data_IF_660255327307
#
_entry.id   IF_660255327307
#
_cell.length_a   1.000
_cell.length_b   1.000
_cell.length_c   1.000
_cell.angle_alpha   90.00
_cell.angle_beta   90.00
_cell.angle_gamma   90.00
#
_symmetry.space_group_name_H-M   'P 1'
#
loop_
_entity.id
_entity.type
_entity.pdbx_description
1 polymer ?
#
# COMPACT_ATOMS: atom_id res chain seq x y z
N UNK A 1 -3.61 -15.53 -29.74
CA UNK A 1 -5.15 -15.08 -29.96
C UNK A 1 -5.74 -16.12 -30.51
N UNK A 2 -6.74 -16.93 -29.88
CA UNK A 2 -7.35 -18.11 -30.25
C UNK A 2 -8.78 -17.35 -31.43
N UNK A 3 -9.22 -18.63 -32.20
CA UNK A 3 -10.01 -17.93 -32.88
C UNK A 3 -11.06 -17.71 -32.50
N UNK A 4 -11.96 -16.99 -33.01
CA UNK A 4 -13.14 -15.94 -31.79
C UNK A 4 -12.48 -14.55 -30.88
N UNK A 5 -11.34 -14.32 -30.98
CA UNK A 5 -11.09 -13.63 -29.53
C UNK A 5 -10.45 -12.30 -30.65
N UNK A 6 -11.21 -11.00 -30.38
CA UNK A 6 -10.58 -9.82 -30.77
C UNK A 6 -10.20 -8.72 -30.11
N UNK A 7 -10.00 -8.93 -28.72
CA UNK A 7 -9.43 -8.13 -27.68
C UNK A 7 -8.04 -9.42 -26.73
N UNK A 8 -6.92 -8.86 -26.93
CA UNK A 8 -5.76 -9.61 -26.49
C UNK A 8 -5.89 -9.15 -25.30
N UNK A 9 -5.62 -10.65 -23.90
CA UNK A 9 -5.68 -10.33 -22.74
C UNK A 9 -3.70 -9.66 -22.74
N UNK A 10 -3.59 -9.14 -21.86
CA UNK A 10 -2.38 -8.21 -20.82
C UNK A 10 -1.90 -9.22 -20.87
N UNK A 11 -2.10 -10.82 -20.42
CA UNK A 11 -0.97 -11.90 -19.89
C UNK A 11 -0.31 -12.40 -21.82
N UNK A 12 -1.19 -12.10 -22.59
CA UNK A 12 -0.89 -12.75 -23.71
C UNK A 12 -0.27 -11.56 -24.44
N UNK A 13 -0.21 -10.48 -24.58
CA UNK A 13 0.74 -9.66 -24.89
C UNK A 13 1.77 -9.61 -24.23
N UNK A 14 2.12 -10.10 -23.17
CA UNK A 14 3.19 -9.48 -22.19
C UNK A 14 4.24 -11.30 -21.98
N UNK A 15 3.65 -12.45 -22.82
CA UNK A 15 3.89 -13.85 -22.96
C UNK A 15 4.67 -13.57 -24.21
N UNK A 16 4.43 -12.68 -25.15
CA UNK A 16 5.18 -13.04 -26.08
C UNK A 16 6.52 -12.30 -26.75
N UNK A 17 6.76 -10.92 -27.23
CA UNK A 17 8.22 -9.98 -27.65
C UNK A 17 7.88 -9.57 -26.66
N UNK A 18 7.50 -8.86 -25.88
CA UNK A 18 7.12 -8.20 -24.24
C UNK A 18 7.13 -8.70 -23.15
N UNK A 19 7.96 -9.93 -22.82
CA UNK A 19 8.09 -11.10 -21.98
C UNK A 19 9.02 -9.98 -21.03
N UNK A 20 10.34 -9.68 -21.44
CA UNK A 20 11.67 -9.40 -20.60
C UNK A 20 10.87 -8.06 -19.84
N UNK A 21 10.15 -7.26 -20.41
CA UNK A 21 9.48 -5.98 -20.05
C UNK A 21 8.72 -6.45 -18.85
N UNK A 22 7.56 -7.40 -19.40
CA UNK A 22 6.55 -7.26 -18.34
C UNK A 22 7.07 -8.40 -17.04
N UNK A 23 8.22 -8.85 -17.24
CA UNK A 23 8.76 -9.34 -16.06
C UNK A 23 9.36 -8.38 -15.16
N UNK A 24 9.96 -7.58 -15.82
CA UNK A 24 10.78 -6.44 -15.02
C UNK A 24 9.92 -5.37 -14.51
N UNK A 25 8.95 -4.95 -15.49
CA UNK A 25 7.87 -4.07 -14.89
C UNK A 25 7.37 -5.19 -13.31
N UNK A 26 6.68 -6.37 -13.47
CA UNK A 26 6.12 -6.75 -12.88
C UNK A 26 6.97 -6.85 -11.06
N UNK A 27 8.54 -7.01 -11.36
CA UNK A 27 9.79 -6.94 -10.25
C UNK A 27 9.67 -5.43 -10.18
N UNK A 28 9.66 -4.78 -10.23
CA UNK A 28 9.54 -3.21 -10.05
C UNK A 28 8.45 -2.95 -9.09
N UNK A 29 7.37 -3.22 -10.03
CA UNK A 29 5.82 -3.39 -8.87
C UNK A 29 5.82 -3.52 -7.56
N UNK A 30 6.58 -5.02 -7.41
CA UNK A 30 6.20 -5.71 -6.22
C UNK A 30 7.46 -5.22 -5.45
N UNK A 31 8.32 -4.69 -5.88
CA UNK A 31 9.38 -3.94 -5.35
C UNK A 31 9.21 -2.80 -4.20
N UNK A 32 8.78 -1.78 -5.40
CA UNK A 32 8.08 -0.53 -4.73
C UNK A 32 6.30 -0.65 -3.69
N UNK A 33 5.58 -1.47 -4.07
CA UNK A 33 4.91 -1.87 -3.04
C UNK A 33 5.15 -2.60 -1.62
N UNK A 34 6.05 -3.86 -1.48
CA UNK A 34 6.38 -4.12 -0.36
C UNK A 34 7.29 -3.15 0.20
N UNK A 35 8.01 -2.17 -0.36
CA UNK A 35 8.90 -1.15 0.33
C UNK A 35 7.75 0.03 0.69
N UNK A 36 6.75 0.36 0.41
CA UNK A 36 5.53 0.98 0.42
C UNK A 36 5.01 0.87 2.12
N UNK A 37 4.50 -1.14 1.58
CA UNK A 37 4.09 -1.55 3.32
C UNK A 37 5.43 -1.41 4.30
N UNK A 38 6.43 -2.06 4.01
CA UNK A 38 7.33 -1.63 4.74
C UNK A 38 7.66 -0.11 5.81
N UNK A 39 7.79 0.63 4.83
CA UNK A 39 7.57 2.51 5.10
C UNK A 39 6.57 2.59 5.91
N UNK A 40 5.42 2.45 5.50
CA UNK A 40 4.16 2.47 6.72
C UNK A 40 4.46 2.01 7.74
N UNK A 41 4.88 0.75 7.90
CA UNK A 41 5.23 -0.10 9.12
C UNK A 41 5.90 0.68 10.01
N UNK A 42 7.40 1.08 9.31
CA UNK A 42 8.32 1.38 9.93
C UNK A 42 7.72 2.60 10.26
N UNK A 43 6.91 3.89 9.83
CA UNK A 43 6.61 5.30 10.17
C UNK A 43 5.73 4.65 11.59
N UNK A 44 4.98 3.75 11.73
CA UNK A 44 4.08 3.13 13.04
C UNK A 44 5.25 3.18 13.88
N UNK A 45 5.77 2.13 13.80
CA UNK A 45 6.95 1.78 14.58
C UNK A 45 7.59 3.37 15.29
N UNK A 46 7.98 4.52 14.57
CA UNK A 46 8.80 4.95 14.52
C UNK A 46 7.85 6.30 15.16
N UNK A 47 6.72 5.78 15.74
CA UNK A 47 6.17 6.97 16.70
C UNK A 47 5.10 7.99 15.74
N UNK A 48 5.19 8.35 14.34
CA UNK A 48 4.91 9.07 13.53
C UNK A 48 3.24 8.66 12.95
N UNK A 49 2.86 7.40 13.19
CA UNK A 49 1.60 6.91 13.19
C UNK A 49 1.62 6.37 14.26
N UNK A 50 0.15 6.26 14.75
CA UNK A 50 -0.55 5.90 16.33
C UNK A 50 0.39 4.36 16.84
N UNK A 51 1.03 3.70 17.19
CA UNK A 51 1.41 2.84 17.77
C UNK A 51 0.31 1.39 18.02
N UNK A 52 0.52 0.17 17.88
CA UNK A 52 -0.15 -0.84 18.10
C UNK A 52 -0.17 -1.25 19.48
N UNK A 53 -1.36 -1.28 19.95
CA UNK A 53 -1.42 -1.85 21.50
C UNK A 53 -1.51 -3.32 21.80
N UNK A 54 -2.61 -3.90 20.54
CA UNK A 54 -3.25 -5.50 20.91
C UNK A 54 -2.47 -6.34 20.29
N UNK A 55 -2.70 -8.04 20.62
CA UNK A 55 -2.07 -8.91 20.09
C UNK A 55 -2.65 -8.93 18.71
N UNK A 56 -3.85 -8.65 18.50
CA UNK A 56 -4.60 -9.08 17.08
C UNK A 56 -3.89 -8.17 16.03
N UNK A 57 -4.08 -6.60 16.39
CA UNK A 57 -2.55 -5.57 15.35
C UNK A 57 -1.69 -6.33 15.78
N UNK A 58 -0.93 -7.08 15.99
CA UNK A 58 0.31 -7.82 15.91
C UNK A 58 0.04 -8.72 14.74
N UNK A 59 -1.00 -9.78 15.41
CA UNK A 59 -0.92 -11.22 14.51
C UNK A 59 -1.68 -10.47 12.89
N UNK A 60 -2.42 -9.16 12.84
CA UNK A 60 -2.72 -8.35 11.34
C UNK A 60 -1.64 -8.09 10.65
N UNK A 61 -0.59 -7.67 11.51
CA UNK A 61 0.49 -7.01 10.55
C UNK A 61 1.40 -8.11 10.27
N UNK A 62 1.74 -9.12 10.92
CA UNK A 62 2.62 -10.35 10.28
C UNK A 62 1.74 -11.10 9.57
N UNK A 63 0.66 -11.19 9.36
CA UNK A 63 -0.12 -11.77 8.25
C UNK A 63 0.21 -11.00 7.39
N UNK A 64 -0.23 -9.44 7.31
CA UNK A 64 -0.23 -8.30 6.07
C UNK A 64 1.35 -8.91 5.24
N UNK A 65 2.33 -8.94 6.04
CA UNK A 65 3.46 -9.07 5.32
C UNK A 65 3.67 -10.61 4.62
N UNK A 66 3.55 -11.72 5.72
CA UNK A 66 3.44 -12.68 5.32
C UNK A 66 2.50 -12.92 3.47
N UNK A 67 1.38 -12.42 3.38
CA UNK A 67 0.11 -12.40 2.66
C UNK A 67 1.00 -11.60 1.32
N UNK A 68 1.70 -10.22 2.07
CA UNK A 68 2.09 -9.02 0.51
C UNK A 68 3.97 -9.89 -0.02
N UNK A 69 4.25 -10.83 0.89
CA UNK A 69 5.33 -11.61 0.57
C UNK A 69 5.07 -12.68 -0.78
N UNK A 70 4.15 -13.44 -0.52
CA UNK A 70 2.88 -14.17 -0.88
C UNK A 70 2.62 -13.75 -2.33
N UNK A 71 1.87 -12.65 -2.45
CA UNK A 71 1.62 -11.97 -3.33
C UNK A 71 2.98 -11.57 -4.56
N UNK A 72 3.29 -10.88 -4.27
CA UNK A 72 4.85 -10.51 -4.88
C UNK A 72 5.34 -11.66 -5.78
N UNK A 73 5.26 -12.83 -5.06
CA UNK A 73 5.91 -14.06 -5.20
C UNK A 73 5.08 -14.46 -5.92
N UNK A 74 3.68 -14.35 -6.40
CA UNK A 74 2.74 -14.95 -7.42
C UNK A 74 3.05 -13.84 -8.62
N UNK A 75 3.16 -12.65 -8.14
CA UNK A 75 3.31 -11.22 -10.06
C UNK A 75 4.33 -11.70 -10.60
N UNK A 76 5.89 -11.80 -9.63
CA UNK A 76 7.03 -12.45 -10.42
C UNK A 76 6.61 -13.73 -11.20
N UNK A 77 6.14 -14.39 -10.33
CA UNK A 77 6.08 -16.30 -10.85
C UNK A 77 5.07 -16.06 -12.10
N UNK A 78 4.11 -15.49 -11.83
CA UNK A 78 3.26 -15.42 -13.13
C UNK A 78 4.18 -14.49 -14.68
N UNK A 79 4.79 -13.74 -14.46
CA UNK A 79 5.76 -13.01 -15.67
C UNK A 79 6.59 -14.01 -16.06
N UNK A 80 7.05 -15.08 -15.33
CA UNK A 80 8.25 -15.98 -15.67
C UNK A 80 7.75 -17.31 -16.41
N UNK A 81 6.46 -17.57 -15.64
CA UNK A 81 5.59 -18.98 -16.20
C UNK A 81 4.31 -18.39 -17.35
N UNK A 82 4.43 -17.92 -18.28
CA UNK A 82 3.51 -17.36 -18.87
C UNK A 82 2.70 -17.85 -19.55
N UNK A 83 1.64 -17.51 -20.30
CA UNK A 83 0.49 -18.20 -20.74
C UNK A 83 0.41 -19.37 -21.88
N UNK A 84 1.90 -18.61 -22.47
CA UNK A 84 2.42 -19.44 -23.97
C UNK A 84 2.83 -20.96 -23.41
N UNK A 85 3.67 -21.11 -22.14
CA UNK A 85 4.49 -22.09 -22.34
C UNK A 85 4.10 -22.92 -21.30
N UNK A 86 2.96 -22.38 -20.06
CA UNK A 86 2.57 -22.89 -18.56
C UNK A 86 1.27 -22.08 -18.20
N UNK A 87 0.52 -22.22 -19.06
CA UNK A 87 -0.96 -21.85 -18.74
C UNK A 87 -1.45 -22.10 -17.61
N UNK A 88 -1.56 -23.17 -16.83
CA UNK A 88 -2.45 -23.59 -15.70
C UNK A 88 -1.36 -23.39 -14.46
N UNK A 89 0.39 -23.25 -14.78
CA UNK A 89 0.88 -22.43 -13.64
C UNK A 89 0.76 -20.65 -13.87
N UNK A 90 0.62 -20.51 -15.02
CA UNK A 90 0.47 -18.82 -14.97
C UNK A 90 -0.94 -18.11 -13.94
N UNK A 91 -2.04 -19.33 -14.06
CA UNK A 91 -3.66 -19.14 -13.49
C UNK A 91 -3.39 -19.10 -12.15
N UNK A 92 -2.21 -20.35 -11.80
CA UNK A 92 -2.44 -20.54 -9.94
C UNK A 92 -0.95 -19.49 -9.71
N UNK A 93 -0.52 -18.98 -10.07
CA UNK A 93 -0.04 -17.82 -9.92
C UNK A 93 -0.63 -16.47 -10.11
N UNK A 94 -1.48 -15.96 -10.70
CA UNK A 94 -2.59 -15.02 -10.95
C UNK A 94 -3.06 -14.88 -9.84
N UNK A 95 -3.89 -16.49 -9.36
CA UNK A 95 -4.49 -16.60 -8.13
C UNK A 95 -3.82 -15.90 -6.93
N UNK A 96 -2.27 -16.85 -6.83
CA UNK A 96 -1.53 -16.47 -5.57
C UNK A 96 -1.08 -15.05 -5.22
N UNK A 97 -1.06 -13.82 -6.50
CA UNK A 97 -1.03 -12.91 -6.62
C UNK A 97 -2.29 -11.83 -6.16
N UNK A 98 -3.31 -12.18 -6.83
CA UNK A 98 -4.61 -11.39 -6.81
C UNK A 98 -4.85 -12.13 -4.99
N UNK A 99 -4.93 -13.13 -4.86
CA UNK A 99 -5.62 -13.62 -3.37
C UNK A 99 -4.63 -12.89 -1.94
N UNK A 100 -2.92 -13.49 -2.82
CA UNK A 100 -2.40 -12.57 -1.67
C UNK A 100 -2.26 -11.02 -1.52
N UNK A 101 -1.94 -10.09 -2.35
CA UNK A 101 -2.12 -8.55 -2.10
C UNK A 101 -3.69 -8.47 -1.53
N UNK A 102 -4.70 -9.14 -1.72
CA UNK A 102 -6.47 -8.86 -1.63
C UNK A 102 -5.92 -8.73 0.45
N UNK A 103 -5.47 -10.28 0.54
CA UNK A 103 -5.57 -10.84 2.00
C UNK A 103 -4.97 -9.58 2.55
N UNK A 104 -3.48 -9.57 2.50
CA UNK A 104 -2.70 -8.15 3.09
C UNK A 104 -3.65 -7.18 3.29
N UNK A 105 -4.08 -6.56 2.29
CA UNK A 105 -4.56 -5.13 2.20
C UNK A 105 -6.04 -5.15 2.73
N UNK A 106 -6.74 -6.55 2.65
CA UNK A 106 -8.28 -6.36 4.11
C UNK A 106 -7.14 -6.77 5.56
N UNK A 107 -5.94 -7.50 5.58
CA UNK A 107 -5.38 -6.97 6.95
C UNK A 107 -5.05 -5.63 7.46
N UNK A 108 -4.64 -5.06 6.38
CA UNK A 108 -3.86 -3.57 6.89
C UNK A 108 -4.86 -2.54 7.27
N UNK A 109 -5.94 -3.05 6.04
CA UNK A 109 -7.59 -2.18 6.62
C UNK A 109 -8.30 -2.57 8.22
N UNK A 110 -8.07 -3.43 8.38
CA UNK A 110 -8.34 -3.94 9.22
C UNK A 110 -7.44 -3.60 10.68
N UNK A 111 -6.17 -3.56 10.63
CA UNK A 111 -5.52 -2.69 11.60
C UNK A 111 -5.77 -0.97 11.60
N UNK A 112 -6.02 -0.38 10.30
CA UNK A 112 -6.17 0.71 10.49
C UNK A 112 -7.43 1.49 11.06
N UNK A 113 -8.70 0.39 10.46
CA UNK A 113 -9.71 0.85 11.22
C UNK A 113 -10.44 0.46 12.63
N UNK A 114 -9.36 -0.40 13.35
CA UNK A 114 -9.25 -0.61 14.77
C UNK A 114 -8.42 0.28 15.31
N UNK A 115 -7.42 1.05 14.62
CA UNK A 115 -6.91 2.08 15.37
C UNK A 115 -7.66 3.26 15.10
N UNK A 116 -8.35 3.93 14.32
CA UNK A 116 -9.21 4.85 14.03
C UNK A 116 -10.67 4.82 14.52
N UNK A 117 -10.95 3.85 15.07
CA UNK A 117 -12.06 3.78 15.76
C UNK A 117 -11.60 4.15 17.36
N UNK A 118 -10.58 4.00 17.57
CA UNK A 118 -9.93 4.51 19.18
C UNK A 118 -9.34 5.71 18.67
N UNK A 119 -8.66 6.69 17.93
CA UNK A 119 -7.88 7.59 17.85
C UNK A 119 -9.11 8.69 17.01
N UNK A 120 -10.58 8.68 16.76
CA UNK A 120 -11.24 9.07 15.97
C UNK A 120 -11.34 10.42 15.48
N UNK A 121 -10.95 11.35 16.54
CA UNK A 121 -11.27 12.85 16.00
C UNK A 121 -10.40 13.41 15.32
N UNK A 122 -9.07 13.10 14.90
CA UNK A 122 -7.98 14.28 14.69
C UNK A 122 -7.85 14.12 12.75
N UNK A 123 -7.47 13.42 12.45
CA UNK A 123 -7.12 12.56 11.26
C UNK A 123 -7.62 12.47 9.95
N UNK A 124 -8.47 13.52 9.56
CA UNK A 124 -9.50 13.30 8.00
C UNK A 124 -8.35 13.24 7.05
N UNK A 125 -6.87 13.25 6.70
CA UNK A 125 -6.06 12.87 5.81
C UNK A 125 -5.71 11.12 5.92
N UNK A 126 -5.22 10.70 6.81
CA UNK A 126 -5.54 9.30 7.06
C UNK A 126 -6.61 8.66 7.04
N UNK A 127 -7.36 9.15 7.16
CA UNK A 127 -9.09 8.41 6.99
C UNK A 127 -9.72 8.72 4.82
N UNK A 128 -9.09 9.89 4.97
CA UNK A 128 -9.41 9.70 3.47
C UNK A 128 -8.23 8.92 2.16
N UNK A 129 -7.20 8.67 2.45
CA UNK A 129 -6.41 7.38 2.30
C UNK A 129 -6.85 6.21 2.81
N UNK A 130 -7.04 6.22 3.66
CA UNK A 130 -7.71 4.47 4.26
C UNK A 130 -9.33 4.35 3.20
N UNK A 131 -9.82 5.10 3.06
CA UNK A 131 -11.37 5.03 2.08
C UNK A 131 -10.46 5.03 0.97
N UNK A 132 -9.37 5.67 -0.09
CA UNK A 132 -9.43 4.89 -1.08
C UNK A 132 -8.98 3.91 -1.24
N UNK A 133 -8.06 3.38 -0.47
CA UNK A 133 -7.32 2.14 -0.55
C UNK A 133 -8.56 1.03 -0.17
N UNK A 134 -9.72 1.42 0.98
CA UNK A 134 -10.56 0.38 1.24
C UNK A 134 -11.55 -0.25 -0.41
N UNK A 135 -11.89 1.21 -1.04
CA UNK A 135 -12.52 1.41 -2.33
C UNK A 135 -11.95 1.07 -3.46
N UNK A 136 -10.51 0.74 -3.31
CA UNK A 136 -9.62 -0.15 -4.59
C UNK A 136 -9.96 -1.71 -3.86
N UNK A 137 -9.64 -2.01 -3.25
CA UNK A 137 -9.57 -2.88 -2.56
C UNK A 137 -11.42 -3.70 -2.92
N UNK A 138 -12.21 -3.20 -2.52
CA UNK A 138 -13.76 -3.55 -2.84
C UNK A 138 -13.89 -3.78 -4.15
N UNK A 139 -13.29 -2.67 -5.17
CA UNK A 139 -13.23 -2.35 -6.83
C UNK A 139 -12.83 -3.75 -7.50
N UNK A 140 -11.64 -3.89 -6.74
CA UNK A 140 -10.61 -5.37 -7.19
C UNK A 140 -10.83 -6.79 -7.17
N UNK A 141 -11.79 -7.14 -5.86
CA UNK A 141 -12.88 -7.60 -5.20
C UNK A 141 -13.72 -8.07 -6.31
N UNK A 142 -14.51 -6.98 -6.96
CA UNK A 142 -15.63 -7.46 -7.75
C UNK A 142 -15.04 -7.77 -9.48
N UNK A 143 -13.88 -7.07 -9.18
CA UNK A 143 -13.48 -6.99 -11.01
C UNK A 143 -13.24 -9.14 -11.05
N UNK A 144 -12.01 -8.90 -9.64
CA UNK A 144 -11.92 -10.27 -9.61
C UNK A 144 -12.62 -11.80 -9.56
N UNK A 145 -14.31 -11.47 -9.14
CA UNK A 145 -15.06 -12.12 -9.33
C UNK A 145 -15.97 -12.24 -10.49
N UNK A 146 -15.59 -11.24 -11.29
CA UNK A 146 -16.40 -11.13 -12.73
C UNK A 146 -15.17 -11.32 -13.82
N UNK A 147 -13.96 -11.51 -13.49
CA UNK A 147 -12.91 -11.88 -14.16
C UNK A 147 -12.60 -13.55 -14.20
N UNK A 148 -12.93 -14.54 -13.01
CA UNK A 148 -13.17 -16.12 -12.68
C UNK A 148 -14.22 -16.11 -13.15
N UNK A 149 -15.58 -15.10 -13.13
CA UNK A 149 -16.87 -16.02 -13.81
C UNK A 149 -16.91 -16.21 -15.31
N UNK A 150 -16.42 -14.91 -15.96
CA UNK A 150 -15.71 -14.77 -17.25
C UNK A 150 -14.70 -15.38 -17.79
N UNK A 151 -13.63 -16.09 -17.69
CA UNK A 151 -12.23 -16.40 -17.63
C UNK A 151 -12.91 -18.30 -17.92
N UNK A 152 -13.83 -18.90 -17.34
CA UNK A 152 -14.43 -20.15 -17.33
C UNK A 152 -15.50 -20.39 -18.70
N UNK A 153 -15.83 -19.66 -19.45
CA UNK A 153 -17.61 -19.73 -20.19
C UNK A 153 -16.88 -19.29 -21.39
N UNK A 154 -16.55 -20.28 -21.84
CA UNK A 154 -16.49 -20.31 -23.54
C UNK A 154 -16.39 -19.14 -24.38
N UNK A 155 -16.30 -19.40 -26.00
CA UNK A 155 -15.41 -18.27 -26.62
C UNK A 155 -15.83 -16.96 -26.50
N UNK A 156 -17.76 -16.71 -26.56
CA UNK A 156 -18.45 -15.59 -25.89
C UNK A 156 -17.52 -14.65 -25.34
N UNK A 157 -17.27 -14.88 -23.92
CA UNK A 157 -16.70 -14.52 -22.90
C UNK A 157 -15.32 -14.21 -22.67
N UNK A 158 -14.38 -14.56 -23.59
CA UNK A 158 -13.26 -14.27 -23.66
C UNK A 158 -12.69 -12.43 -24.05
N UNK A 159 -13.84 -12.08 -24.84
CA UNK A 159 -13.51 -10.60 -24.84
C UNK A 159 -13.79 -9.95 -23.52
N UNK A 160 -14.68 -10.43 -23.02
CA UNK A 160 -15.35 -9.67 -21.59
C UNK A 160 -13.92 -10.17 -20.36
N UNK A 161 -13.81 -11.29 -20.66
CA UNK A 161 -12.52 -11.74 -19.38
C UNK A 161 -11.17 -10.52 -19.96
N UNK A 162 -10.98 -10.54 -21.46
CA UNK A 162 -9.46 -10.04 -21.92
C UNK A 162 -9.95 -8.31 -20.95
N UNK A 163 -11.26 -7.74 -21.22
CA UNK A 163 -11.39 -6.46 -20.99
C UNK A 163 -10.86 -6.11 -19.21
N UNK A 164 -11.64 -7.00 -18.72
CA UNK A 164 -11.65 -7.58 -17.13
C UNK A 164 -10.23 -7.53 -17.06
N UNK A 165 -9.04 -7.84 -17.17
CA UNK A 165 -7.49 -8.45 -17.28
C UNK A 165 -7.10 -7.01 -16.93
N UNK A 166 -7.41 -5.83 -18.50
CA UNK A 166 -6.85 -4.91 -18.19
C UNK A 166 -7.33 -4.18 -17.15
N UNK A 167 -8.68 -3.92 -17.22
CA UNK A 167 -9.05 -3.35 -16.16
C UNK A 167 -8.67 -3.55 -14.54
N UNK A 168 -8.28 -4.78 -14.46
CA UNK A 168 -7.62 -5.27 -13.40
C UNK A 168 -6.45 -4.41 -13.26
N UNK A 169 -5.70 -4.76 -14.40
CA UNK A 169 -4.34 -4.08 -14.60
C UNK A 169 -4.07 -2.53 -14.03
N UNK A 170 -5.30 -1.88 -14.75
CA UNK A 170 -5.21 -0.44 -14.53
C UNK A 170 -5.73 -0.05 -13.14
N UNK A 171 -6.65 -0.75 -12.41
CA UNK A 171 -7.50 -0.39 -11.07
C UNK A 171 -5.60 -0.86 -10.09
N UNK A 172 -5.30 -1.80 -10.49
CA UNK A 172 -4.17 -2.49 -9.53
C UNK A 172 -3.07 -1.16 -9.39
N UNK A 173 -2.54 -0.66 -10.63
CA UNK A 173 -1.91 0.07 -10.95
C UNK A 173 -2.47 1.23 -10.16
N UNK A 174 -3.33 1.90 -10.01
CA UNK A 174 -3.66 2.97 -9.49
C UNK A 174 -3.49 3.18 -7.89
N UNK A 175 -4.18 1.62 -7.38
CA UNK A 175 -4.16 0.78 -6.39
C UNK A 175 -2.43 1.13 -5.72
N UNK A 176 -1.80 0.57 -6.31
CA UNK A 176 -0.38 0.93 -5.81
C UNK A 176 0.36 2.37 -5.67
N UNK A 177 -0.17 3.21 -6.53
CA UNK A 177 -0.26 4.60 -6.53
C UNK A 177 -0.70 5.39 -5.39
N UNK A 178 -1.82 4.59 -4.96
CA UNK A 178 -2.54 5.23 -4.13
C UNK A 178 -1.46 5.08 -2.55
N UNK A 179 -0.60 4.28 -2.55
CA UNK A 179 0.78 4.22 -1.49
C UNK A 179 1.53 5.82 -1.52
N UNK A 180 1.89 6.16 -3.02
CA UNK A 180 2.95 7.31 -3.04
C UNK A 180 2.04 8.74 -1.89
N UNK A 181 0.65 8.31 -1.68
CA UNK A 181 0.14 9.95 -1.28
C UNK A 181 0.10 9.49 0.06
N UNK A 182 0.75 8.76 0.92
CA UNK A 182 1.02 8.40 2.77
C UNK A 182 2.57 8.61 2.45
N UNK A 183 3.12 8.36 1.45
CA UNK A 183 4.74 8.67 1.86
C UNK A 183 4.94 9.66 1.36
N UNK A 184 4.25 10.92 0.83
CA UNK A 184 4.86 12.35 0.77
C UNK A 184 4.46 13.06 1.40
N UNK A 185 3.79 13.11 2.25
CA UNK A 185 3.80 13.64 3.95
C UNK A 185 4.58 13.82 4.58
N UNK A 186 5.18 12.30 4.77
CA UNK A 186 6.81 11.77 5.50
C UNK A 186 7.61 12.53 4.97
N UNK A 187 8.31 12.24 3.84
CA UNK A 187 9.45 12.67 2.91
C UNK A 187 9.79 14.26 3.09
N UNK A 188 8.62 14.88 3.48
CA UNK A 188 8.70 16.61 2.88
C UNK A 188 8.67 17.15 4.57
N UNK A 189 8.31 16.43 5.82
CA UNK A 189 8.90 16.90 6.91
C UNK A 189 9.93 16.75 7.71
N UNK A 190 11.26 17.17 7.01
CA UNK A 190 12.33 17.05 7.75
C UNK A 190 12.09 17.63 9.38
N UNK A 191 10.99 18.05 9.83
CA UNK A 191 11.53 18.88 10.81
C UNK A 191 9.77 18.63 11.80
N UNK A 192 9.35 17.62 11.94
CA UNK A 192 8.04 17.41 12.66
C UNK A 192 8.01 16.89 13.70
N UNK A 193 7.14 17.57 14.72
CA UNK A 193 7.13 16.91 16.20
C UNK A 193 6.16 15.53 15.80
N UNK A 194 6.46 14.48 16.22
CA UNK A 194 5.77 13.62 15.53
C UNK A 194 4.46 13.13 15.87
N UNK A 195 3.21 13.16 14.91
CA UNK A 195 1.93 13.27 15.33
C UNK A 195 1.58 12.64 16.70
N UNK A 196 2.33 11.99 17.28
CA UNK A 196 1.84 11.05 18.31
C UNK A 196 2.46 11.86 19.20
N UNK A 197 3.72 12.32 19.31
CA UNK A 197 4.49 13.34 20.79
C UNK A 197 3.67 14.41 20.76
N UNK A 198 2.97 15.20 19.64
CA UNK A 198 2.43 16.59 19.63
C UNK A 198 1.23 16.29 20.81
N UNK A 199 0.65 15.38 20.85
CA UNK A 199 -0.63 14.38 21.60
C UNK A 199 -0.19 14.38 23.33
N UNK A 200 0.85 14.21 23.44
CA UNK A 200 1.76 13.88 25.01
C UNK A 200 2.14 14.85 25.62
N UNK A 201 2.17 16.59 24.61
CA UNK A 201 2.18 17.62 25.13
C UNK A 201 0.98 18.44 25.89
N UNK A 202 -0.27 17.81 24.72
CA UNK A 202 -1.57 18.85 24.47
C UNK A 202 -2.76 17.83 25.19
N UNK A 203 -2.39 16.62 26.15
CA UNK A 203 -3.18 15.91 27.47
C UNK A 203 -3.36 17.68 28.73
N UNK A 204 -5.06 18.01 28.99
CA UNK A 204 -5.17 18.95 29.91
C UNK A 204 -4.65 18.32 31.54
N UNK A 205 -3.41 18.05 31.74
CA UNK A 205 -3.42 18.10 33.22
C UNK A 205 -2.43 19.24 33.57
N UNK A 206 -3.12 20.05 34.99
CA UNK A 206 -2.87 20.42 35.45
C UNK A 206 -2.86 22.02 35.63
N UNK A 207 -3.45 23.41 35.80
CA UNK A 207 -3.78 24.45 35.85
C UNK A 207 -2.89 25.28 36.76
N UNK A 208 -1.23 24.94 35.89
CA UNK A 208 -0.47 26.48 36.70
C UNK A 208 0.98 26.56 35.11
N UNK A 209 1.08 27.29 35.05
CA UNK A 209 2.11 27.89 34.23
C UNK A 209 1.41 29.18 33.05
N UNK A 210 1.97 30.06 32.99
CA UNK A 210 1.37 31.40 32.22
C UNK A 210 2.04 31.03 31.16
N UNK A 211 1.22 31.13 29.63
CA UNK A 211 1.83 30.15 27.89
C UNK A 211 2.75 31.41 27.84
N UNK A 212 3.81 30.38 27.57
CA UNK A 212 4.89 30.14 26.62
C UNK A 212 4.33 30.16 25.27
N UNK A 213 4.46 31.71 24.67
CA UNK A 213 4.16 31.80 23.47
C UNK A 213 5.12 31.03 22.33
N UNK A 214 4.93 29.84 21.94
CA UNK A 214 5.69 28.89 20.87
C UNK A 214 5.52 29.80 19.59
N UNK A 215 6.42 30.37 19.09
CA UNK A 215 6.54 31.12 17.81
C UNK A 215 7.18 29.84 17.08
N UNK A 216 6.15 29.60 15.69
CA UNK A 216 6.66 29.39 14.76
C UNK A 216 7.55 29.84 13.56
N UNK A 217 8.68 29.51 13.31
CA UNK A 217 9.56 30.20 12.77
C UNK A 217 9.66 29.52 10.85
N UNK A 218 9.37 30.69 9.76
CA UNK A 218 9.40 30.16 8.82
C UNK A 218 11.00 29.90 8.09
N UNK A 219 11.30 28.88 7.01
CA UNK A 219 12.55 29.14 7.05
C UNK A 219 12.59 29.87 5.61
N UNK A 220 13.43 30.57 5.94
CA UNK A 220 14.16 31.93 5.04
C UNK A 220 15.28 32.01 4.32
N UNK A 221 15.39 30.48 3.68
CA UNK A 221 16.42 29.79 3.12
C UNK A 221 17.72 30.31 3.49
N UNK A 222 19.19 29.86 3.37
CA UNK A 222 19.56 28.96 2.50
C UNK A 222 20.80 28.65 3.28
N UNK A 223 21.78 27.30 3.03
CA UNK A 223 23.47 27.55 2.60
C UNK A 223 23.83 28.24 4.13
N UNK A 224 23.94 27.35 5.41
CA UNK A 224 24.96 27.05 6.47
C UNK A 224 24.92 26.23 7.67
N UNK A 225 25.47 24.98 7.76
CA UNK A 225 25.34 24.18 8.90
C UNK A 225 26.63 24.90 10.42
N UNK A 226 26.18 24.61 11.51
CA UNK A 226 27.01 25.32 12.54
C UNK A 226 27.22 23.81 13.33
N UNK A 227 28.33 23.72 13.73
CA UNK A 227 28.61 22.34 14.45
C UNK A 227 28.20 21.74 15.75
N UNK A 228 27.06 22.55 16.19
CA UNK A 228 26.36 22.45 17.16
C UNK A 228 24.89 21.95 17.35
N UNK A 229 24.43 21.41 15.79
CA UNK A 229 23.03 20.63 16.11
C UNK A 229 22.91 19.33 16.82
N UNK A 230 23.73 19.02 17.70
CA UNK A 230 23.88 17.80 18.89
C UNK A 230 23.97 18.18 20.07
N UNK A 231 22.42 19.12 20.41
CA UNK A 231 22.14 18.80 22.23
C UNK A 231 21.06 18.09 21.95
N UNK A 232 20.36 16.82 22.34
CA UNK A 232 19.16 16.36 23.13
C UNK A 232 20.02 15.84 23.84
N UNK A 233 19.80 16.66 25.84
CA UNK A 233 20.02 15.91 26.50
C UNK A 233 18.59 15.53 27.38
N UNK A 234 18.42 14.13 27.86
CA UNK A 234 17.22 13.82 28.51
C UNK A 234 16.64 14.99 29.89
N UNK A 235 15.76 15.09 29.56
CA UNK A 235 14.94 15.77 30.77
C UNK A 235 15.02 14.18 32.35
N UNK A 236 15.61 14.10 32.77
CA UNK A 236 15.49 13.42 33.75
C UNK A 236 15.73 14.82 34.71
N UNK A 237 14.32 15.02 35.67
CA UNK A 237 13.95 15.04 37.20
C UNK A 237 12.92 14.52 37.45
#
# INVERSE_FOLDING_TARGET
>A
MESGQTIAYISDVGAQGLKPLFITGSVITVVFLDLSFIAERWLRHAGQLVPNKGWFDKACAIGSIFFSIAGALGLILLSIFDTLRHPHKHDGFLVMFLVGYLISAILICAEYLRIGIFYRSDHRILLASFIIKATFVVVEIALAIGFGVCGGKGPEKRNAAAVLEWVIALIFTFYVLSFVIDLLPSVRTRRHVPQGEKHLHSSPAEPSMPPEDVTYEEPATLDSAGPNANYYRGARM
#
